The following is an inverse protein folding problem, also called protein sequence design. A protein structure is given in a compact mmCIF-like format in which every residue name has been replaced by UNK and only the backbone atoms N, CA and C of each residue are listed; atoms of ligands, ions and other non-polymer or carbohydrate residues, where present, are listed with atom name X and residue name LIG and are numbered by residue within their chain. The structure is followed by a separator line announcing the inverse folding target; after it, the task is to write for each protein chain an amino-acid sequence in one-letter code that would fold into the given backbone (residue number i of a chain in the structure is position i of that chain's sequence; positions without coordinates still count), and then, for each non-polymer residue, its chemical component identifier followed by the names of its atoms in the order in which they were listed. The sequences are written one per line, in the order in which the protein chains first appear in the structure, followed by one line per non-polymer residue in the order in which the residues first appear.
data_IF_080370562828
#
_entry.id   IF_080370562828
#
_cell.length_a   1.000
_cell.length_b   1.000
_cell.length_c   1.000
_cell.angle_alpha   90.00
_cell.angle_beta   90.00
_cell.angle_gamma   90.00
#
_symmetry.space_group_name_H-M   'P 1'
#
loop_
_entity.id
_entity.type
_entity.pdbx_description
1 polymer ?
#
# COMPACT_ATOMS: atom_id res chain seq x y z
N UNK A 1 -9.50 7.31 -29.73
CA UNK A 1 -9.57 7.34 -28.03
C UNK A 1 -10.64 6.88 -27.41
N UNK A 2 -11.44 5.40 -28.26
CA UNK A 2 -12.54 4.83 -28.04
C UNK A 2 -11.88 3.86 -26.99
N UNK A 3 -10.49 3.34 -26.67
CA UNK A 3 -9.98 2.47 -25.99
C UNK A 3 -9.97 2.92 -24.28
N UNK A 4 -9.84 3.77 -24.23
CA UNK A 4 -9.71 4.74 -22.62
C UNK A 4 -11.20 4.72 -22.17
N UNK A 5 -12.31 4.87 -22.94
CA UNK A 5 -13.43 5.27 -22.78
C UNK A 5 -13.79 3.89 -22.36
N UNK A 6 -13.72 2.76 -23.06
CA UNK A 6 -13.96 1.82 -22.77
C UNK A 6 -13.02 0.52 -21.62
N UNK A 7 -11.86 1.24 -21.39
CA UNK A 7 -11.15 0.37 -20.41
C UNK A 7 -11.86 1.00 -18.96
N UNK A 8 -11.98 2.56 -18.88
CA UNK A 8 -12.83 3.35 -18.15
C UNK A 8 -14.08 2.79 -17.36
N UNK A 9 -14.84 2.62 -18.18
CA UNK A 9 -16.36 1.77 -18.41
C UNK A 9 -16.30 0.32 -17.70
N UNK A 10 -15.13 -0.57 -18.26
CA UNK A 10 -15.32 -1.88 -17.92
C UNK A 10 -14.69 -2.08 -16.62
N UNK A 11 -13.60 -1.11 -16.16
CA UNK A 11 -12.73 -0.54 -14.79
C UNK A 11 -13.86 -0.50 -13.71
N UNK A 12 -14.55 0.66 -14.14
CA UNK A 12 -16.04 0.82 -12.98
C UNK A 12 -16.93 -0.54 -13.10
N UNK A 13 -16.99 -1.23 -14.06
CA UNK A 13 -18.07 -2.26 -13.85
C UNK A 13 -17.45 -3.68 -13.17
N UNK A 14 -15.94 -3.74 -13.19
CA UNK A 14 -15.61 -4.77 -12.64
C UNK A 14 -15.01 -4.38 -10.80
N UNK A 15 -14.37 -3.39 -10.87
CA UNK A 15 -13.97 -2.69 -9.59
C UNK A 15 -14.99 -1.59 -8.81
N UNK A 16 -15.68 -2.59 -7.99
CA UNK A 16 -16.45 -1.71 -6.88
C UNK A 16 -15.65 -0.73 -6.28
N UNK A 17 -14.79 -0.58 -5.71
CA UNK A 17 -13.60 0.39 -5.03
C UNK A 17 -12.21 0.44 -4.89
N UNK A 18 -12.65 1.46 -6.00
CA UNK A 18 -11.19 1.48 -6.45
C UNK A 18 -10.50 1.71 -5.27
N UNK A 19 -8.85 1.73 -5.00
CA UNK A 19 -8.19 2.21 -4.21
C UNK A 19 -7.71 3.71 -4.29
N UNK A 20 -8.21 4.33 -3.37
CA UNK A 20 -7.80 6.00 -3.03
C UNK A 20 -6.25 6.28 -2.81
N UNK A 21 -5.30 5.72 -2.65
CA UNK A 21 -3.77 5.48 -2.62
C UNK A 21 -3.12 4.64 -3.86
N UNK A 22 -3.88 4.16 -4.78
CA UNK A 22 -3.66 3.60 -5.71
C UNK A 22 -2.39 3.52 -6.80
N UNK A 23 -2.22 5.06 -6.94
CA UNK A 23 -0.80 5.63 -7.53
C UNK A 23 0.48 5.34 -6.11
N UNK A 24 0.07 5.61 -5.22
CA UNK A 24 1.18 4.96 -4.28
C UNK A 24 1.79 3.98 -4.75
N UNK A 25 0.52 2.79 -4.25
CA UNK A 25 0.41 1.17 -4.12
C UNK A 25 0.98 0.98 -5.79
N UNK A 26 0.94 1.34 -7.00
CA UNK A 26 1.29 1.31 -7.93
C UNK A 26 3.16 1.48 -8.09
N UNK A 27 3.09 2.27 -7.46
CA UNK A 27 4.78 2.74 -7.08
C UNK A 27 5.43 1.64 -6.78
N UNK A 28 5.19 0.68 -6.19
CA UNK A 28 5.88 -0.29 -5.06
C UNK A 28 6.53 0.07 -3.89
N UNK A 29 6.40 1.32 -2.99
CA UNK A 29 6.87 1.85 -2.53
C UNK A 29 6.10 1.83 -1.06
N UNK A 30 4.97 1.28 -0.90
CA UNK A 30 4.06 1.42 0.13
C UNK A 30 2.62 0.00 -0.36
N UNK A 31 2.64 -0.67 0.67
CA UNK A 31 1.78 -1.79 0.43
C UNK A 31 0.84 -1.66 1.33
N UNK A 32 -0.93 -2.50 1.18
CA UNK A 32 -1.90 -2.40 2.10
C UNK A 32 -2.53 -3.58 2.00
N UNK A 33 -2.93 -4.04 3.33
CA UNK A 33 -2.92 -5.30 3.09
C UNK A 33 -4.53 -5.46 2.84
N UNK A 34 -5.50 -4.42 2.80
CA UNK A 34 -7.11 -4.17 2.49
C UNK A 34 -6.89 -4.25 0.97
N UNK A 35 -5.69 -3.91 -0.19
CA UNK A 35 -5.55 -4.23 -1.03
C UNK A 35 -5.62 -5.29 -1.50
N UNK A 36 -6.37 -5.26 -3.27
CA UNK A 36 -6.08 -6.25 -4.05
C UNK A 36 -5.53 -6.15 -5.17
N UNK A 37 -4.44 -6.43 -6.03
CA UNK A 37 -4.03 -6.07 -7.13
C UNK A 37 -5.20 -7.08 -8.50
N UNK A 38 -5.18 -6.16 -9.48
CA UNK A 38 -5.73 -6.85 -10.22
C UNK A 38 -5.19 -6.39 -11.79
N UNK A 39 -5.65 -7.18 -12.79
CA UNK A 39 -5.31 -7.39 -14.15
C UNK A 39 -6.70 -6.44 -14.85
N UNK A 40 -6.33 -5.56 -15.61
CA UNK A 40 -7.65 -5.60 -16.70
C UNK A 40 -6.69 -5.28 -17.92
N UNK A 41 -6.75 -6.16 -18.66
CA UNK A 41 -6.01 -6.26 -20.19
C UNK A 41 -4.56 -5.91 -19.67
N UNK A 42 -3.70 -4.99 -20.15
CA UNK A 42 -2.31 -4.94 -19.81
C UNK A 42 -1.85 -4.01 -18.66
N UNK A 43 -3.32 -3.50 -18.34
CA UNK A 43 -3.17 -2.22 -16.86
C UNK A 43 -3.33 -3.28 -15.60
N UNK A 44 -2.55 -2.61 -14.75
CA UNK A 44 -2.64 -3.15 -13.43
C UNK A 44 -3.57 -1.91 -13.06
N UNK A 45 -4.23 -2.29 -11.57
CA UNK A 45 -4.58 -1.67 -11.02
C UNK A 45 -5.12 -2.36 -9.58
N UNK A 46 -5.46 -1.10 -8.40
CA UNK A 46 -5.92 -1.42 -7.43
C UNK A 46 -7.41 -1.29 -6.32
N UNK A 47 -7.39 -2.22 -6.33
CA UNK A 47 -9.15 -2.31 -5.47
C UNK A 47 -8.77 -1.96 -3.94
N UNK A 48 -9.74 -1.91 -3.26
CA UNK A 48 -10.06 -1.89 -1.70
C UNK A 48 -11.17 -3.15 -1.39
N UNK A 49 -10.94 -3.77 -0.60
CA UNK A 49 -11.77 -4.70 0.37
C UNK A 49 -12.62 -4.15 1.38
N UNK A 50 -12.53 -2.94 2.17
CA UNK A 50 -12.50 -2.71 3.32
C UNK A 50 -13.66 -1.35 2.83
N UNK A 51 -14.74 -1.29 2.74
CA UNK A 51 -15.70 0.21 2.73
C UNK A 51 -14.61 0.83 3.99
N UNK A 52 -14.86 0.35 4.85
CA UNK A 52 -14.33 1.37 6.42
C UNK A 52 -13.50 1.85 5.74
N UNK A 53 -12.44 1.19 5.36
CA UNK A 53 -10.53 1.56 5.11
C UNK A 53 -11.04 2.28 4.44
N UNK A 54 -11.72 2.79 2.93
CA UNK A 54 -11.86 2.53 1.32
C UNK A 54 -12.33 4.65 2.28
N UNK A 55 -13.43 4.83 2.79
CA UNK A 55 -14.18 6.32 3.01
C UNK A 55 -12.85 7.16 4.21
N UNK A 56 -12.00 6.40 5.28
CA UNK A 56 -11.41 6.46 5.94
C UNK A 56 -9.95 6.94 5.50
N UNK A 57 -9.45 6.36 4.58
CA UNK A 57 -8.38 6.68 2.96
C UNK A 57 -8.30 7.84 2.41
N UNK A 58 -9.60 8.27 2.26
CA UNK A 58 -10.81 8.96 0.92
C UNK A 58 -10.22 10.15 2.02
N UNK A 59 -11.03 10.60 3.17
CA UNK A 59 -11.05 11.77 4.47
C UNK A 59 -9.55 11.85 4.57
N UNK A 60 -8.62 11.37 4.70
CA UNK A 60 -6.88 11.52 4.92
C UNK A 60 -6.14 12.16 3.51
N UNK A 61 -7.01 11.73 2.17
CA UNK A 61 -6.03 11.44 1.26
C UNK A 61 -6.14 13.07 0.92
N UNK A 62 -8.09 13.73 1.14
CA UNK A 62 -7.99 15.39 0.66
C UNK A 62 -7.15 15.96 1.99
N UNK A 63 -6.62 15.61 3.25
CA UNK A 63 -5.80 16.26 4.19
C UNK A 63 -5.09 16.46 3.51
N UNK A 64 -3.94 15.42 2.87
CA UNK A 64 -2.83 15.71 2.78
C UNK A 64 -2.70 16.44 1.07
N UNK A 65 -4.15 16.48 0.65
CA UNK A 65 -3.84 17.43 -0.60
C UNK A 65 -3.60 19.25 -0.28
N UNK A 66 -4.84 19.02 0.40
CA UNK A 66 -5.10 20.66 1.46
C UNK A 66 -3.46 20.99 1.99
N UNK A 67 -2.67 20.21 2.89
CA UNK A 67 -1.65 20.53 3.46
C UNK A 67 -0.39 20.79 2.50
N UNK A 68 -0.55 19.76 1.48
CA UNK A 68 0.44 19.72 0.64
C UNK A 68 0.58 20.57 -0.46
N UNK A 69 -0.99 21.89 -0.51
CA UNK A 69 -0.91 22.82 -1.80
C UNK A 69 -0.15 23.77 -1.47
N UNK A 70 0.31 24.06 -0.45
CA UNK A 70 1.87 25.05 -0.08
C UNK A 70 2.92 24.87 -0.69
N UNK A 71 3.14 23.72 -0.12
CA UNK A 71 4.40 22.79 -0.47
C UNK A 71 4.53 22.42 -1.87
N UNK A 72 3.10 22.58 -2.60
CA UNK A 72 3.96 22.07 -4.43
C UNK A 72 3.25 23.63 -4.80
N UNK A 73 2.88 24.50 -4.39
CA UNK A 73 2.92 25.40 -5.10
C UNK A 73 1.57 25.60 -6.37
N UNK A 74 0.79 24.58 -5.57
CA UNK A 74 -0.67 24.48 -5.72
C UNK A 74 -1.66 25.45 -5.91
N UNK A 75 -2.02 26.37 -7.03
CA UNK A 75 -2.70 27.76 -6.73
C UNK A 75 -4.15 27.40 -7.04
N UNK A 76 -4.67 27.00 -7.96
CA UNK A 76 -5.71 26.11 -8.52
C UNK A 76 -6.45 25.37 -7.85
N UNK A 77 -7.78 25.74 -7.16
CA UNK A 77 -8.53 24.68 -6.58
C UNK A 77 -9.38 24.02 -7.66
N UNK A 78 -8.27 22.87 -7.70
CA UNK A 78 -9.05 21.41 -8.17
C UNK A 78 -9.04 20.33 -7.42
N UNK A 79 -9.93 19.85 -7.64
CA UNK A 79 -10.10 18.41 -6.75
C UNK A 79 -8.92 17.27 -6.73
N UNK A 80 -8.36 17.29 -8.19
CA UNK A 80 -7.17 16.37 -8.27
C UNK A 80 -6.58 16.72 -8.67
N UNK A 81 -4.78 16.25 -8.33
CA UNK A 81 -3.55 17.10 -8.45
C UNK A 81 -3.32 16.89 -9.89
N UNK A 82 -2.41 17.34 -10.31
CA UNK A 82 -1.43 16.52 -12.04
C UNK A 82 -0.82 15.12 -11.21
N UNK A 83 -0.73 14.09 -11.88
CA UNK A 83 -0.29 12.74 -12.17
C UNK A 83 0.56 12.85 -10.75
N UNK A 84 2.10 13.70 -11.32
CA UNK A 84 3.26 13.65 -10.54
C UNK A 84 3.05 14.19 -9.01
N UNK A 85 2.17 14.99 -8.95
CA UNK A 85 2.30 15.88 -7.75
C UNK A 85 1.37 15.24 -6.78
N UNK A 86 0.53 14.21 -7.37
CA UNK A 86 -1.00 13.18 -7.03
C UNK A 86 0.01 11.92 -6.56
N UNK A 87 1.13 11.10 -6.64
CA UNK A 87 1.87 10.72 -6.39
C UNK A 87 2.97 10.96 -5.43
N UNK A 88 3.36 12.45 -5.52
CA UNK A 88 4.02 12.89 -4.13
C UNK A 88 3.78 12.74 -3.10
N UNK A 89 2.01 13.00 -2.96
CA UNK A 89 1.78 13.40 -1.75
C UNK A 89 1.42 12.15 -1.49
N UNK A 90 0.48 10.98 -2.00
CA UNK A 90 0.12 9.62 -1.63
C UNK A 90 1.20 9.38 -1.21
N UNK A 91 2.34 8.94 -1.64
CA UNK A 91 3.14 8.25 -1.13
C UNK A 91 4.16 9.29 -0.13
N UNK A 92 4.61 10.08 0.32
CA UNK A 92 4.46 11.00 1.46
C UNK A 92 3.75 10.87 2.31
N UNK A 93 1.77 10.73 2.10
CA UNK A 93 1.49 10.82 3.32
C UNK A 93 1.37 8.90 3.89
N UNK A 94 1.55 7.94 3.10
CA UNK A 94 1.72 6.70 3.08
C UNK A 94 3.01 6.08 4.20
N UNK A 95 4.16 6.77 3.81
CA UNK A 95 5.52 6.73 4.26
C UNK A 95 5.15 7.55 5.69
N UNK A 96 4.69 8.78 5.45
CA UNK A 96 4.70 9.41 7.21
C UNK A 96 3.43 8.66 8.03
N UNK A 97 2.61 7.59 7.81
CA UNK A 97 1.94 7.24 8.55
C UNK A 97 3.07 5.93 8.93
N UNK A 98 3.50 5.56 8.02
CA UNK A 98 4.23 4.67 8.53
C UNK A 98 5.72 4.37 9.76
N UNK A 99 6.26 5.91 9.40
CA UNK A 99 7.39 6.31 10.26
C UNK A 99 6.74 7.05 11.66
N UNK A 100 5.60 7.59 11.38
CA UNK A 100 4.81 8.33 12.80
C UNK A 100 3.45 7.66 13.15
N UNK A 101 3.08 6.64 13.83
CA UNK A 101 2.12 5.34 13.79
C UNK A 101 1.64 6.52 15.06
N UNK A 102 0.95 7.28 14.78
CA UNK A 102 -0.48 7.54 16.19
C UNK A 102 -0.97 6.38 17.13
N UNK A 103 -0.81 6.30 18.03
CA UNK A 103 -1.64 5.34 18.69
C UNK A 103 -2.86 4.77 18.49
N UNK A 104 -3.52 6.29 17.65
CA UNK A 104 -5.01 6.04 17.63
C UNK A 104 -5.11 5.50 16.50
N UNK A 105 -4.10 5.01 15.51
CA UNK A 105 -4.43 4.52 13.89
C UNK A 105 -4.52 2.55 14.10
N UNK A 106 -5.88 2.80 13.64
CA UNK A 106 -6.08 1.00 13.56
C UNK A 106 -5.76 0.37 12.59
N UNK A 107 -4.88 0.98 11.51
CA UNK A 107 -4.51 0.47 10.71
C UNK A 107 -2.38 0.83 10.12
N UNK A 108 -2.14 0.68 12.32
CA UNK A 108 -0.89 0.06 11.66
C UNK A 108 -0.53 -1.37 11.00
N UNK A 109 -1.81 -2.62 11.22
CA UNK A 109 -1.25 -3.88 10.47
C UNK A 109 -1.70 -3.53 9.01
N UNK A 110 -1.63 -2.61 8.27
CA UNK A 110 -2.72 -2.52 6.63
C UNK A 110 -1.24 -1.75 5.83
N UNK A 111 -0.33 -1.19 6.10
CA UNK A 111 0.61 -0.60 5.96
C UNK A 111 1.55 -1.18 5.64
N UNK A 112 2.34 -2.08 4.87
CA UNK A 112 3.94 -2.82 4.66
C UNK A 112 4.54 -2.30 4.02
N UNK A 113 5.88 -2.20 3.91
CA UNK A 113 6.56 -1.65 3.36
C UNK A 113 7.00 -2.56 1.97
N UNK A 114 6.72 -2.10 0.85
CA UNK A 114 7.83 -2.94 -0.69
C UNK A 114 8.88 -3.79 -0.20
N UNK A 115 9.68 -3.62 0.99
CA UNK A 115 10.99 -4.25 0.97
C UNK A 115 10.33 -5.66 0.78
N UNK A 116 10.80 -6.81 0.35
CA UNK A 116 11.20 -7.92 0.34
C UNK A 116 12.17 -8.14 1.41
N UNK A 117 12.00 -8.62 2.85
CA UNK A 117 13.23 -8.72 3.21
C UNK A 117 13.39 -10.02 2.82
N UNK A 118 14.53 -10.49 2.93
CA UNK A 118 15.29 -11.41 2.48
C UNK A 118 14.77 -12.55 3.19
N UNK A 119 14.24 -13.54 3.84
CA UNK A 119 14.64 -14.46 4.82
C UNK A 119 15.39 -14.58 4.97
N UNK A 120 16.58 -14.51 5.43
CA UNK A 120 17.50 -15.78 5.71
C UNK A 120 17.54 -16.94 6.64
N UNK A 121 17.80 -17.78 5.63
CA UNK A 121 17.35 -19.45 6.51
C UNK A 121 17.52 -19.48 7.73
N UNK A 122 16.70 -19.86 8.86
CA UNK A 122 16.97 -20.18 9.83
C UNK A 122 18.13 -21.47 10.11
N UNK A 123 19.14 -21.18 10.79
CA UNK A 123 20.77 -22.19 10.47
C UNK A 123 20.10 -23.25 11.11
N UNK A 124 20.31 -24.25 10.98
CA UNK A 124 20.04 -25.73 11.42
C UNK A 124 20.88 -25.62 12.35
N UNK A 125 20.67 -25.66 13.82
CA UNK A 125 21.20 -26.40 14.81
C UNK A 125 21.03 -27.81 14.82
N UNK A 126 22.60 -28.49 14.25
CA UNK A 126 22.64 -29.60 14.71
C UNK A 126 22.93 -30.22 15.98
N UNK A 127 21.97 -30.52 16.52
CA UNK A 127 21.48 -31.56 17.86
C UNK A 127 22.39 -32.25 17.95
N UNK A 128 23.79 -32.32 18.05
CA UNK A 128 24.75 -33.59 18.50
C UNK A 128 24.04 -34.18 19.99
N UNK A 129 23.48 -35.57 19.72
CA UNK A 129 23.13 -36.28 21.08
C UNK A 129 24.39 -37.46 21.28
N UNK A 130 25.23 -37.11 22.10
CA UNK A 130 26.21 -37.60 23.03
C UNK A 130 25.99 -39.21 23.60
N UNK A 131 25.92 -40.14 22.62
CA UNK A 131 25.53 -41.48 23.78
C UNK A 131 26.43 -41.78 24.56
N UNK A 132 25.94 -41.45 26.06
CA UNK A 132 27.16 -42.28 27.28
C UNK A 132 27.31 -43.51 26.78
N UNK A 133 27.83 -44.52 26.82
CA UNK A 133 27.95 -45.59 27.18
C UNK A 133 28.56 -45.77 28.47
N UNK A 134 27.51 -46.42 28.82
CA UNK A 134 27.95 -46.89 30.60
C UNK A 134 27.58 -48.66 30.58
N UNK A 135 29.14 -49.70 30.79
CA UNK A 135 28.61 -50.72 30.82
C UNK A 135 28.81 -51.21 32.13
N UNK A 136 27.67 -51.90 32.69
CA UNK A 136 27.78 -52.77 34.21
C UNK A 136 29.23 -54.05 34.48
N UNK A 137 29.61 -54.18 34.94
CA UNK A 137 30.28 -55.28 35.66
C UNK A 137 29.54 -55.84 36.71
#
# INVERSE_FOLDING_TARGET
MVEEDEYRSTYHAVVRRRCVFEKAILTHRCACACSTRFYLADREGISCQSQRTHQRCGGFLGLLRENARFALGITAVAPELPHAKEIKVQNGGLLGLRDNPTRDCPQRATFESGHQVHHSRPATTKTTSRAGHHSPQ
#
